data_IF_575949182818
#
_entry.id   IF_575949182818
#
_cell.length_a   1.000
_cell.length_b   1.000
_cell.length_c   1.000
_cell.angle_alpha   90.00
_cell.angle_beta   90.00
_cell.angle_gamma   90.00
#
_symmetry.space_group_name_H-M   'P 1'
#
loop_
_entity.id
_entity.type
_entity.pdbx_description
1 polymer ?
#
# COMPACT_ATOMS: atom_id res chain seq x y z
N UNK A 1 -20.51 12.60 -16.94
CA UNK A 1 -20.24 13.89 -15.84
C UNK A 1 -21.60 12.79 -14.69
N UNK A 2 -21.37 12.22 -13.77
CA UNK A 2 -22.27 12.51 -12.77
C UNK A 2 -23.03 13.43 -12.13
N UNK A 3 -24.06 13.72 -12.10
CA UNK A 3 -24.96 15.04 -11.33
C UNK A 3 -24.53 15.46 -10.35
N UNK A 4 -24.75 16.80 -9.40
CA UNK A 4 -24.48 16.58 -7.92
C UNK A 4 -25.50 15.93 -7.52
N UNK A 5 -26.92 15.90 -7.93
CA UNK A 5 -28.21 14.75 -7.37
C UNK A 5 -27.60 13.55 -6.77
N UNK A 6 -26.83 12.82 -8.46
CA UNK A 6 -26.49 11.34 -8.24
C UNK A 6 -25.66 11.36 -6.90
N UNK A 7 -24.62 12.31 -6.77
CA UNK A 7 -23.43 12.24 -5.69
C UNK A 7 -24.12 12.45 -4.20
N UNK A 8 -24.67 12.86 -4.11
CA UNK A 8 -25.60 13.00 -2.73
C UNK A 8 -26.06 11.83 -2.46
N UNK A 9 -26.91 11.32 -3.65
CA UNK A 9 -27.88 10.01 -3.82
C UNK A 9 -27.29 8.80 -3.05
N UNK A 10 -25.51 8.82 -3.67
CA UNK A 10 -25.08 7.94 -3.83
C UNK A 10 -23.78 7.56 -2.11
N UNK A 11 -24.42 9.00 -1.99
CA UNK A 11 -23.59 9.65 -0.46
C UNK A 11 -24.56 9.26 0.42
N UNK A 12 -25.72 9.12 0.58
CA UNK A 12 -27.32 8.83 1.28
C UNK A 12 -27.10 7.10 1.24
N UNK A 13 -26.83 6.64 -0.02
CA UNK A 13 -26.94 5.36 -0.59
C UNK A 13 -25.90 4.54 0.52
N UNK A 14 -24.64 5.03 0.33
CA UNK A 14 -23.47 4.79 1.32
C UNK A 14 -23.66 4.57 3.01
N UNK A 15 -24.18 5.64 2.99
CA UNK A 15 -24.29 5.65 4.89
C UNK A 15 -25.40 5.15 5.40
N UNK A 16 -25.84 4.07 4.94
CA UNK A 16 -26.66 3.43 5.53
C UNK A 16 -28.41 4.09 5.82
N UNK A 17 -28.42 5.22 6.10
CA UNK A 17 -29.29 5.98 6.76
C UNK A 17 -29.85 6.32 6.10
N UNK A 18 -31.99 6.48 6.86
CA UNK A 18 -33.10 6.51 6.31
C UNK A 18 -32.80 7.72 5.38
N UNK A 19 -33.49 8.10 4.61
CA UNK A 19 -33.49 9.66 4.10
C UNK A 19 -33.84 10.85 5.17
N UNK A 20 -34.73 10.60 6.12
CA UNK A 20 -34.74 11.67 7.35
C UNK A 20 -33.58 11.57 8.13
N UNK A 21 -33.16 10.59 8.40
CA UNK A 21 -31.97 11.02 9.36
C UNK A 21 -30.58 11.23 8.90
N UNK A 22 -30.40 11.61 7.22
CA UNK A 22 -29.28 12.04 6.53
C UNK A 22 -29.43 12.80 6.63
N UNK A 23 -30.46 13.61 6.59
CA UNK A 23 -31.27 14.87 6.09
C UNK A 23 -30.53 15.92 7.77
N UNK A 24 -30.91 15.18 8.42
CA UNK A 24 -31.20 15.27 10.41
C UNK A 24 -29.13 15.61 10.39
N UNK A 25 -28.76 14.41 10.13
CA UNK A 25 -27.44 14.20 10.49
C UNK A 25 -26.76 15.41 9.76
N UNK A 26 -27.06 16.11 8.87
CA UNK A 26 -26.01 17.05 7.75
C UNK A 26 -27.04 18.50 8.36
N UNK A 27 -28.04 18.55 9.51
CA UNK A 27 -28.68 20.09 10.36
C UNK A 27 -29.68 19.96 9.16
N UNK A 28 -30.30 19.52 8.21
CA UNK A 28 -31.30 19.75 7.41
C UNK A 28 -32.69 19.00 7.54
N UNK A 29 -33.57 19.86 7.17
CA UNK A 29 -35.02 19.32 7.84
C UNK A 29 -34.90 18.30 6.37
N UNK A 30 -36.24 17.31 7.51
CA UNK A 30 -36.94 16.33 5.92
C UNK A 30 -37.30 16.60 4.93
N UNK A 31 -37.36 17.75 4.34
CA UNK A 31 -38.38 18.25 3.22
C UNK A 31 -37.21 18.88 2.11
N UNK A 32 -36.25 19.80 2.67
CA UNK A 32 -34.96 19.85 2.38
C UNK A 32 -34.05 18.99 1.92
N UNK A 33 -33.94 17.87 2.47
CA UNK A 33 -32.85 16.24 2.17
C UNK A 33 -33.69 16.04 1.00
N UNK A 34 -34.88 15.96 1.12
CA UNK A 34 -36.12 15.23 -0.16
C UNK A 34 -35.87 16.19 -1.56
N UNK A 35 -35.90 17.78 -1.32
CA UNK A 35 -35.62 18.41 -2.51
C UNK A 35 -34.29 18.35 -2.88
N UNK A 36 -33.12 18.43 -2.30
CA UNK A 36 -31.95 17.70 -2.34
C UNK A 36 -31.92 16.63 -3.44
N UNK A 37 -31.83 15.06 -3.06
CA UNK A 37 -32.28 14.50 -3.35
C UNK A 37 -32.75 13.96 -4.58
N UNK A 38 -33.91 14.97 -4.47
CA UNK A 38 -34.87 15.01 -5.94
C UNK A 38 -33.99 15.89 -7.22
N UNK A 39 -32.88 16.65 -7.15
CA UNK A 39 -32.30 18.13 -8.10
C UNK A 39 -33.38 19.08 -7.89
N UNK A 40 -34.06 19.40 -7.36
CA UNK A 40 -34.89 20.35 -7.33
C UNK A 40 -33.52 21.33 -6.33
N UNK A 41 -33.24 21.09 -5.48
CA UNK A 41 -32.19 22.08 -4.71
C UNK A 41 -30.84 21.09 -4.63
N UNK A 42 -29.68 22.44 -4.27
CA UNK A 42 -28.46 22.05 -4.34
C UNK A 42 -28.12 22.21 -2.34
N UNK A 43 -27.36 21.19 -2.32
CA UNK A 43 -26.49 21.12 -0.58
C UNK A 43 -26.23 22.52 -0.80
N UNK A 44 -26.83 23.17 0.49
CA UNK A 44 -26.00 24.26 1.08
C UNK A 44 -24.29 24.73 1.17
N UNK A 45 -23.79 25.22 0.55
CA UNK A 45 -22.11 25.19 0.97
C UNK A 45 -21.71 25.59 1.86
N UNK A 46 -22.27 26.02 3.02
CA UNK A 46 -22.17 25.79 4.31
C UNK A 46 -22.31 24.19 4.92
N UNK A 47 -22.73 23.35 4.31
CA UNK A 47 -22.52 22.34 4.57
C UNK A 47 -21.86 21.09 4.19
N UNK A 48 -20.85 21.85 3.05
CA UNK A 48 -19.74 20.48 2.69
C UNK A 48 -19.15 19.93 3.51
N UNK A 49 -17.92 21.11 4.62
CA UNK A 49 -17.81 20.57 5.62
C UNK A 49 -18.56 19.48 6.55
N UNK A 50 -19.39 19.67 6.91
CA UNK A 50 -20.68 18.94 7.56
C UNK A 50 -21.11 17.44 6.37
N UNK A 51 -20.87 17.52 5.54
CA UNK A 51 -20.91 16.18 4.58
C UNK A 51 -19.47 15.36 4.82
N UNK A 52 -18.10 15.94 4.58
CA UNK A 52 -17.04 15.92 4.75
C UNK A 52 -16.90 14.63 5.69
N UNK A 53 -17.18 15.91 6.95
CA UNK A 53 -16.44 15.02 8.06
C UNK A 53 -18.05 13.47 8.81
N UNK A 54 -18.99 14.04 8.59
CA UNK A 54 -20.04 13.05 9.15
C UNK A 54 -20.30 11.96 8.06
N UNK A 55 -20.04 12.30 6.89
CA UNK A 55 -20.22 10.60 5.78
C UNK A 55 -19.36 10.34 5.12
N UNK A 56 -17.62 11.24 5.71
CA UNK A 56 -16.77 10.78 5.31
C UNK A 56 -16.17 10.63 3.60
N UNK A 57 -16.96 12.14 3.15
CA UNK A 57 -16.96 12.05 1.81
C UNK A 57 -15.76 12.91 1.23
N UNK A 58 -15.46 12.66 0.11
CA UNK A 58 -14.33 13.45 -0.56
C UNK A 58 -14.79 14.58 -1.26
N UNK A 59 -14.78 16.20 -1.13
CA UNK A 59 -15.41 17.05 -1.19
C UNK A 59 -14.90 17.51 -3.31
N UNK A 60 -13.77 16.85 -3.26
CA UNK A 60 -13.25 17.20 -4.73
C UNK A 60 -14.52 16.28 -5.50
N UNK A 61 -14.63 15.18 -5.54
CA UNK A 61 -15.30 14.24 -5.72
C UNK A 61 -16.54 14.51 -5.93
N UNK A 62 -17.09 15.26 -4.44
CA UNK A 62 -18.79 15.58 -4.16
C UNK A 62 -19.22 16.43 -5.42
N UNK A 63 -18.39 17.61 -5.39
CA UNK A 63 -18.29 18.86 -6.44
C UNK A 63 -18.10 19.04 -8.24
N UNK A 64 -16.76 17.81 -8.17
CA UNK A 64 -16.86 17.30 -9.58
C UNK A 64 -16.80 16.50 -10.10
N UNK A 65 -17.20 15.51 -9.61
CA UNK A 65 -17.43 13.92 -9.54
C UNK A 65 -16.31 13.19 -10.57
N UNK A 66 -14.49 14.17 -10.41
CA UNK A 66 -13.78 13.23 -10.41
C UNK A 66 -13.01 12.47 -9.12
N UNK A 67 -12.46 11.38 -9.07
CA UNK A 67 -12.02 10.30 -7.59
C UNK A 67 -13.17 9.65 -7.60
N UNK A 68 -12.87 9.06 -6.28
CA UNK A 68 -14.17 8.40 -5.31
C UNK A 68 -14.71 9.42 -4.36
N UNK A 69 -15.91 8.93 -3.82
CA UNK A 69 -16.97 8.76 -3.07
C UNK A 69 -16.23 9.65 -1.25
N UNK A 70 -15.56 8.75 -1.61
CA UNK A 70 -14.91 8.49 0.30
C UNK A 70 -13.73 9.37 0.31
N UNK A 71 -13.57 9.83 1.65
CA UNK A 71 -12.26 10.33 1.49
C UNK A 71 -11.79 8.86 1.89
N UNK A 72 -10.92 8.43 1.20
CA UNK A 72 -9.56 7.29 1.22
C UNK A 72 -8.95 7.91 2.24
N UNK A 73 -8.74 6.92 3.04
CA UNK A 73 -7.80 7.15 4.56
C UNK A 73 -6.39 7.06 3.16
N UNK A 74 -6.00 8.42 3.01
CA UNK A 74 -4.60 8.80 2.83
C UNK A 74 -3.70 7.63 2.61
N UNK A 75 -3.51 6.80 3.89
CA UNK A 75 -2.95 5.70 4.92
C UNK A 75 -3.30 4.19 4.62
N UNK A 76 -2.88 3.91 4.25
CA UNK A 76 -3.21 2.34 4.30
C UNK A 76 -2.18 1.30 5.53
N UNK A 77 -2.50 -0.06 6.10
CA UNK A 77 -1.62 -0.57 6.69
C UNK A 77 -1.13 -1.55 5.78
N UNK A 78 0.36 -2.20 5.96
CA UNK A 78 0.80 -2.76 5.39
C UNK A 78 1.66 -3.86 6.83
N UNK A 79 1.46 -5.13 6.25
CA UNK A 79 2.46 -6.05 7.39
C UNK A 79 3.90 -6.10 7.57
N UNK A 80 4.09 -5.80 8.45
CA UNK A 80 5.50 -5.59 8.82
C UNK A 80 6.79 -6.92 9.61
N UNK A 81 7.46 -7.46 8.97
CA UNK A 81 7.65 -8.96 9.08
C UNK A 81 9.03 -8.52 9.84
N UNK A 82 9.07 -9.36 11.56
CA UNK A 82 9.96 -9.28 12.17
C UNK A 82 10.78 -10.42 11.46
N UNK A 83 12.08 -9.63 10.75
CA UNK A 83 13.38 -10.31 10.10
C UNK A 83 13.84 -11.74 11.21
N UNK A 84 14.17 -11.63 12.59
CA UNK A 84 14.63 -12.35 13.52
C UNK A 84 13.97 -14.10 13.62
N UNK A 85 12.35 -12.96 14.06
CA UNK A 85 11.43 -14.31 13.89
C UNK A 85 10.81 -15.01 12.19
N UNK A 86 11.43 -14.52 11.15
CA UNK A 86 11.55 -14.84 9.62
C UNK A 86 12.76 -16.06 9.71
N UNK A 87 13.92 -15.57 10.34
CA UNK A 87 14.98 -16.00 10.33
C UNK A 87 15.19 -17.86 11.01
N UNK A 88 14.00 -17.96 12.36
CA UNK A 88 13.86 -18.97 12.53
C UNK A 88 13.25 -20.11 12.74
N UNK A 89 12.42 -19.99 11.45
CA UNK A 89 11.57 -21.02 11.27
C UNK A 89 11.69 -21.74 10.01
N UNK A 90 12.52 -22.76 10.25
CA UNK A 90 12.21 -23.82 8.57
C UNK A 90 11.07 -24.37 8.37
N UNK A 91 9.88 -24.05 8.21
CA UNK A 91 8.59 -24.27 8.24
C UNK A 91 7.52 -23.52 8.55
N UNK A 92 6.82 -23.22 7.81
CA UNK A 92 5.71 -22.11 7.49
C UNK A 92 5.12 -21.32 8.52
N UNK A 93 6.64 -20.19 8.04
CA UNK A 93 6.15 -19.17 9.28
C UNK A 93 4.99 -18.10 9.46
N UNK A 94 3.92 -18.77 8.53
CA UNK A 94 3.09 -17.50 8.48
C UNK A 94 1.93 -17.80 10.05
N UNK A 95 2.35 -18.63 10.61
CA UNK A 95 1.13 -17.96 11.71
C UNK A 95 1.80 -18.17 13.13
N UNK A 96 3.11 -17.88 13.47
CA UNK A 96 3.55 -17.05 14.69
C UNK A 96 4.32 -16.35 14.60
N UNK A 97 4.54 -15.33 13.43
CA UNK A 97 5.12 -14.38 13.65
C UNK A 97 4.51 -12.52 14.09
N UNK A 98 4.72 -12.26 14.99
CA UNK A 98 3.75 -10.86 15.45
C UNK A 98 4.29 -9.92 14.48
N UNK A 99 2.92 -9.77 14.02
CA UNK A 99 2.77 -8.92 12.76
C UNK A 99 2.41 -7.96 13.35
N UNK A 100 4.14 -6.89 13.50
CA UNK A 100 3.16 -5.26 13.65
C UNK A 100 3.05 -4.79 12.37
N UNK A 101 2.04 -3.75 12.31
CA UNK A 101 1.84 -2.90 11.14
C UNK A 101 2.48 -1.86 10.77
N UNK A 102 3.02 -1.22 9.78
CA UNK A 102 3.04 -0.18 9.55
C UNK A 102 2.35 0.95 8.26
N UNK A 103 2.01 1.99 8.50
CA UNK A 103 1.14 3.32 7.99
C UNK A 103 1.90 3.44 6.81
N UNK A 104 1.72 3.55 5.29
CA UNK A 104 2.22 4.59 4.12
C UNK A 104 0.84 5.16 3.87
N UNK A 105 1.05 6.01 3.26
CA UNK A 105 0.23 7.12 2.01
C UNK A 105 -0.37 5.95 0.91
N UNK A 106 -1.80 5.54 0.63
CA UNK A 106 -1.67 4.86 -0.40
C UNK A 106 -1.28 5.07 -1.88
N UNK A 107 -0.83 6.89 -1.99
CA UNK A 107 -0.16 7.03 -3.35
C UNK A 107 1.14 5.94 -3.73
N UNK A 108 1.84 5.68 -2.32
CA UNK A 108 3.15 5.33 -2.37
C UNK A 108 2.67 3.99 -2.82
N UNK A 109 2.19 3.24 -2.45
CA UNK A 109 1.68 1.67 -3.54
C UNK A 109 1.29 1.75 -4.55
N UNK A 110 -0.07 2.53 -4.85
CA UNK A 110 -0.60 2.89 -5.98
C UNK A 110 0.11 2.13 -6.94
N UNK A 111 0.18 1.46 -8.17
CA UNK A 111 -1.27 1.01 -8.40
C UNK A 111 -2.27 -0.82 -7.07
N UNK A 112 -0.97 -1.38 -6.76
CA UNK A 112 -1.51 -2.17 -5.59
C UNK A 112 -2.13 -1.97 -4.49
N UNK A 113 -2.52 -3.48 -3.79
CA UNK A 113 -3.97 -3.13 -2.73
C UNK A 113 -2.78 -3.79 -1.85
N UNK A 114 -2.92 -3.04 -0.42
CA UNK A 114 -1.98 -3.30 0.96
C UNK A 114 -2.48 -4.86 1.50
N UNK A 115 -3.12 -5.01 0.80
CA UNK A 115 -3.15 -6.80 1.32
C UNK A 115 -2.27 -8.09 0.61
N UNK A 116 -1.99 -7.33 -0.14
CA UNK A 116 -0.85 -8.14 -1.58
C UNK A 116 0.46 -7.51 -1.08
N UNK A 117 0.92 -6.52 0.00
CA UNK A 117 1.83 -6.30 0.37
C UNK A 117 2.61 -6.70 1.54
N UNK A 118 4.21 -6.45 1.69
CA UNK A 118 4.80 -7.07 2.92
C UNK A 118 6.08 -6.38 2.79
N UNK A 119 5.87 -5.83 4.45
CA UNK A 119 7.38 -4.84 4.64
C UNK A 119 8.60 -5.92 5.48
N UNK A 120 9.74 -4.96 5.10
CA UNK A 120 10.59 -5.63 6.00
C UNK A 120 11.55 -4.14 6.53
N UNK A 121 12.48 -4.64 7.64
CA UNK A 121 13.57 -3.36 7.96
C UNK A 121 14.72 -4.17 7.53
N UNK A 122 15.21 -3.12 6.49
CA UNK A 122 16.54 -2.98 5.56
C UNK A 122 17.69 -3.20 6.91
N UNK A 123 18.68 -3.96 6.36
CA UNK A 123 20.08 -4.25 7.71
C UNK A 123 21.12 -4.10 6.74
N UNK A 124 22.15 -3.22 7.17
CA UNK A 124 23.32 -2.98 6.45
C UNK A 124 23.40 -2.07 5.60
N UNK A 125 24.21 -1.96 4.84
CA UNK A 125 24.57 -0.72 3.93
C UNK A 125 24.93 -1.04 2.33
N UNK A 126 24.38 -2.46 2.59
CA UNK A 126 24.90 -3.19 0.70
C UNK A 126 23.76 -2.24 -0.28
N UNK A 127 22.98 -1.51 -0.07
CA UNK A 127 22.43 -0.97 -1.24
C UNK A 127 22.04 0.44 -1.17
N UNK A 128 23.23 1.17 0.13
CA UNK A 128 23.48 2.41 -0.37
C UNK A 128 23.66 3.75 -1.82
N UNK A 129 23.95 2.76 -2.88
CA UNK A 129 23.69 3.87 -3.92
C UNK A 129 22.47 3.59 -4.67
N UNK A 130 21.99 2.80 -3.96
CA UNK A 130 20.50 2.50 -4.58
C UNK A 130 18.95 3.53 -3.59
N UNK A 131 20.13 4.06 -2.41
CA UNK A 131 19.46 5.17 -1.43
C UNK A 131 18.41 4.17 -0.63
N UNK A 132 19.43 3.23 -0.57
CA UNK A 132 18.23 1.90 0.76
C UNK A 132 19.37 1.65 1.50
N UNK A 133 19.35 2.15 2.89
CA UNK A 133 19.77 2.49 3.85
C UNK A 133 19.73 1.42 4.98
N UNK A 134 20.28 1.82 5.99
CA UNK A 134 20.51 0.74 7.16
C UNK A 134 19.20 0.98 8.20
N UNK A 135 18.32 0.63 8.38
CA UNK A 135 16.88 0.88 9.26
C UNK A 135 16.05 1.34 8.49
N UNK A 136 15.93 1.27 7.28
CA UNK A 136 14.48 2.07 6.42
C UNK A 136 13.96 0.56 6.17
N UNK A 137 12.70 0.96 5.79
CA UNK A 137 11.34 0.00 5.63
C UNK A 137 11.18 -0.15 3.96
N UNK A 138 11.64 -1.30 3.70
CA UNK A 138 11.46 -1.66 2.00
C UNK A 138 10.13 -2.36 2.27
N UNK A 139 8.96 -2.01 0.93
CA UNK A 139 7.97 -2.37 1.03
C UNK A 139 8.09 -3.27 -0.41
N UNK A 140 7.63 -4.53 -0.38
CA UNK A 140 7.55 -5.07 -1.61
C UNK A 140 6.07 -5.89 -2.04
N UNK A 141 6.12 -6.60 -3.38
CA UNK A 141 4.86 -7.39 -3.62
C UNK A 141 5.62 -8.97 -3.59
N UNK A 142 4.83 -10.08 -2.93
CA UNK A 142 5.99 -11.33 -3.18
C UNK A 142 5.29 -11.84 -4.03
N UNK A 143 3.97 -11.43 -4.50
CA UNK A 143 3.63 -12.25 -6.34
C UNK A 143 4.85 -11.88 -7.39
N UNK A 144 5.43 -10.97 -7.41
CA UNK A 144 6.41 -9.73 -8.48
C UNK A 144 7.54 -10.49 -7.98
N UNK A 145 7.91 -11.45 -9.05
CA UNK A 145 8.85 -12.28 -8.99
C UNK A 145 9.95 -12.70 -11.14
N UNK A 146 9.87 -11.95 -11.63
CA UNK A 146 9.75 -11.37 -12.76
C UNK A 146 10.73 -10.17 -13.28
N UNK A 147 11.49 -10.06 -13.92
CA UNK A 147 11.99 -9.51 -14.63
C UNK A 147 13.74 -8.50 -13.11
N UNK A 148 14.53 -8.00 -14.04
CA UNK A 148 15.40 -7.24 -13.22
C UNK A 148 14.98 -6.30 -12.53
N UNK A 149 15.48 -6.17 -11.01
CA UNK A 149 15.01 -5.07 -10.48
C UNK A 149 15.65 -5.33 -9.27
N UNK A 150 14.62 -4.48 -8.20
CA UNK A 150 15.44 -4.75 -6.68
C UNK A 150 14.03 -5.82 -5.82
N UNK A 151 15.00 -6.82 -5.06
CA UNK A 151 13.75 -7.73 -4.66
C UNK A 151 14.70 -8.03 -2.91
N UNK A 152 13.37 -8.28 -2.09
CA UNK A 152 14.05 -8.82 -1.10
C UNK A 152 14.06 -10.76 -1.66
N UNK A 153 15.29 -10.98 -1.44
CA UNK A 153 15.59 -12.62 -1.35
C UNK A 153 16.16 -13.10 -0.06
N UNK A 154 15.88 -14.33 0.13
CA UNK A 154 16.05 -15.29 1.42
C UNK A 154 17.10 -16.12 0.93
N UNK A 155 18.26 -16.48 1.86
CA UNK A 155 19.45 -17.27 1.64
C UNK A 155 19.57 -17.71 2.75
N UNK A 156 19.55 -19.18 2.86
CA UNK A 156 19.49 -19.59 4.25
C UNK A 156 17.99 -18.79 4.71
N UNK A 157 18.46 -18.36 6.31
CA UNK A 157 17.34 -17.66 7.37
C UNK A 157 17.78 -16.13 7.32
N UNK A 158 18.56 -15.38 6.43
CA UNK A 158 18.38 -14.42 6.05
C UNK A 158 17.93 -13.53 5.44
N UNK A 159 16.90 -12.93 5.21
CA UNK A 159 16.39 -12.12 4.96
C UNK A 159 17.31 -10.93 4.18
N UNK A 160 17.38 -10.20 2.76
CA UNK A 160 18.26 -9.41 2.12
C UNK A 160 17.72 -8.99 1.51
N UNK A 161 17.58 -7.28 1.48
CA UNK A 161 17.48 -6.81 -0.39
C UNK A 161 18.33 -6.39 -1.23
N UNK A 162 18.14 -7.01 -2.33
CA UNK A 162 19.54 -6.92 -3.30
C UNK A 162 18.41 -6.39 -4.72
N UNK A 163 19.78 -5.72 -6.26
CA UNK A 163 19.09 -6.10 -7.65
C UNK A 163 19.81 -7.64 -7.31
N UNK A 164 18.68 -7.67 -8.43
CA UNK A 164 18.56 -9.33 -8.84
C UNK A 164 18.47 -8.93 -10.41
N UNK A 165 19.54 -9.92 -10.93
CA UNK A 165 19.51 -9.66 -12.43
C UNK A 165 19.41 -11.21 -13.52
N UNK A 166 18.47 -11.68 -13.65
CA UNK A 166 17.93 -13.10 -14.24
C UNK A 166 18.52 -13.31 -15.44
N UNK A 167 19.88 -13.81 -15.18
CA UNK A 167 20.48 -14.56 -16.77
C UNK A 167 20.15 -15.54 -17.50
N UNK A 168 18.78 -15.63 -18.11
CA UNK A 168 18.08 -16.49 -18.58
C UNK A 168 18.96 -17.37 -19.40
N UNK A 169 19.89 -17.06 -20.01
CA UNK A 169 20.58 -17.76 -21.39
C UNK A 169 21.36 -18.62 -20.40
N UNK A 170 22.02 -18.29 -18.93
CA UNK A 170 22.64 -19.55 -18.62
C UNK A 170 22.29 -19.83 -17.36
N UNK A 171 20.84 -19.75 -17.12
CA UNK A 171 19.84 -20.49 -16.28
C UNK A 171 20.38 -20.01 -14.61
N UNK A 172 20.72 -18.70 -14.54
CA UNK A 172 21.36 -18.07 -13.50
C UNK A 172 20.34 -16.91 -12.56
N UNK A 173 20.96 -16.56 -11.71
CA UNK A 173 20.41 -15.55 -10.52
C UNK A 173 21.74 -14.90 -10.24
N UNK A 174 21.73 -13.52 -10.71
CA UNK A 174 22.66 -12.41 -10.24
C UNK A 174 22.94 -12.12 -8.60
N UNK A 175 22.87 -12.10 -7.74
CA UNK A 175 22.61 -10.86 -6.82
C UNK A 175 23.60 -10.11 -6.50
N UNK A 176 23.10 -8.81 -7.01
CA UNK A 176 24.41 -7.56 -6.95
C UNK A 176 23.92 -6.31 -5.98
N UNK A 177 24.65 -6.13 -5.06
CA UNK A 177 24.68 -4.78 -4.02
C UNK A 177 24.99 -3.64 -4.45
N UNK A 178 24.03 -2.53 -4.61
CA UNK A 178 24.91 -1.56 -4.53
C UNK A 178 25.23 -0.58 -4.06
N UNK A 179 26.64 -1.22 -3.53
CA UNK A 179 27.83 -0.88 -2.87
C UNK A 179 28.82 -1.65 -3.45
N UNK A 180 30.12 -0.94 -3.81
CA UNK A 180 31.06 -1.29 -4.77
C UNK A 180 32.06 -2.88 -3.51
N UNK A 181 31.89 -1.98 -2.20
CA UNK A 181 32.66 -2.73 -1.46
C UNK A 181 32.09 -4.44 -1.28
N UNK A 182 30.85 -4.75 -1.74
CA UNK A 182 30.54 -6.24 -2.22
C UNK A 182 30.50 -6.63 -3.51
N UNK A 183 30.90 -7.42 -3.72
CA UNK A 183 31.02 -8.74 -4.91
C UNK A 183 29.70 -9.35 -4.93
N UNK A 184 29.36 -9.24 -6.52
CA UNK A 184 28.21 -9.83 -7.23
C UNK A 184 27.85 -11.10 -6.96
N UNK A 185 27.06 -11.86 -6.26
CA UNK A 185 26.90 -13.15 -6.09
C UNK A 185 25.87 -14.52 -6.96
N UNK A 186 26.81 -15.01 -8.43
CA UNK A 186 26.08 -15.76 -9.27
C UNK A 186 25.48 -17.14 -8.33
N UNK A 187 24.91 -17.58 -8.40
CA UNK A 187 24.10 -18.89 -8.01
C UNK A 187 22.83 -19.74 -9.53
N UNK A 188 23.64 -20.89 -9.53
CA UNK A 188 23.36 -21.77 -11.12
C UNK A 188 23.28 -23.11 -10.21
N UNK A 189 22.46 -23.80 -11.03
CA UNK A 189 22.83 -25.53 -10.22
C UNK A 189 21.84 -25.49 -9.13
N UNK A 190 22.68 -26.65 -8.33
CA UNK A 190 22.11 -26.50 -7.12
C UNK A 190 21.45 -25.58 -6.04
N UNK A 191 22.95 -24.48 -6.33
CA UNK A 191 23.20 -23.26 -5.57
C UNK A 191 21.41 -22.14 -5.93
N UNK A 192 20.85 -22.74 -6.49
CA UNK A 192 19.36 -22.07 -6.81
C UNK A 192 18.74 -22.19 -5.49
N UNK A 193 18.85 -23.46 -4.96
CA UNK A 193 17.70 -24.12 -4.03
C UNK A 193 18.04 -23.33 -2.85
N UNK A 194 19.29 -22.92 -2.66
CA UNK A 194 19.67 -21.82 -1.16
C UNK A 194 18.86 -20.89 -1.62
N UNK A 195 18.77 -20.27 -2.46
CA UNK A 195 18.22 -18.81 -2.84
C UNK A 195 16.40 -18.68 -3.24
N UNK A 196 15.83 -17.87 -2.67
CA UNK A 196 14.35 -17.44 -2.41
C UNK A 196 14.31 -16.47 -3.11
N UNK A 197 13.65 -15.93 -4.15
CA UNK A 197 13.18 -14.66 -4.33
C UNK A 197 11.78 -14.23 -3.62
N UNK A 198 11.96 -13.50 -2.64
CA UNK A 198 10.68 -13.74 -1.91
C UNK A 198 9.60 -12.55 -2.53
N UNK A 199 10.31 -11.36 -3.17
CA UNK A 199 9.33 -10.75 -3.92
C UNK A 199 10.52 -9.13 -4.03
N UNK A 200 9.34 -8.76 -5.24
CA UNK A 200 10.22 -6.75 -6.01
C UNK A 200 9.90 -6.21 -4.80
N UNK A 201 10.52 -5.10 -4.53
CA UNK A 201 10.26 -3.94 -3.99
C UNK A 201 9.85 -3.42 -4.65
N UNK A 202 9.22 -2.05 -4.06
CA UNK A 202 8.29 -1.21 -4.97
C UNK A 202 8.24 0.36 -3.88
N UNK A 203 8.99 0.35 -2.86
CA UNK A 203 8.90 1.77 -2.48
C UNK A 203 9.96 1.22 -1.23
N UNK A 204 10.64 2.22 -0.65
CA UNK A 204 11.38 2.30 0.23
C UNK A 204 10.86 3.93 1.02
N UNK A 205 10.86 3.49 2.38
CA UNK A 205 10.84 4.40 3.09
C UNK A 205 11.42 4.63 3.78
N UNK A 206 12.47 5.85 3.87
CA UNK A 206 13.97 6.48 4.79
C UNK A 206 13.65 6.88 6.04
N UNK A 207 13.88 6.78 6.78
CA UNK A 207 14.19 7.70 8.60
C UNK A 207 15.07 8.22 8.42
N UNK A 208 14.88 9.44 8.53
CA UNK A 208 16.26 10.71 9.02
C UNK A 208 16.48 10.68 10.29
N UNK A 209 17.54 10.15 10.65
CA UNK A 209 18.06 10.40 11.88
C UNK A 209 19.11 11.34 12.01
#
# INVERSE_FOLDING_TARGET
MIKETERYNIVLSKSGLSKKDFAESLGLSKTMGYQIGSGRLKLPRDLLDKLAKVHNVNLHWYLTGEGSPGQEDDTVQIDLLDQEAAAGSGREAQDFIEKSTFQVPRSLIAPYKPDKLLAIYVSGDSMINEHINDGDIAIYHPNLKEGNGIYVVSIGNALLVKRVDFDTQNKAIILISANPAYQPRRFTGNALNDLKIEGRVLACVHRVR
#
